data_IF_718002565355
#
_entry.id   IF_718002565355
#
_cell.length_a   1.000
_cell.length_b   1.000
_cell.length_c   1.000
_cell.angle_alpha   90.00
_cell.angle_beta   90.00
_cell.angle_gamma   90.00
#
_symmetry.space_group_name_H-M   'P 1'
#
loop_
_entity.id
_entity.type
_entity.pdbx_description
1 polymer ?
#
# COMPACT_ATOMS: atom_id res chain seq x y z
N UNK A 1 19.83 -59.33 19.42
CA UNK A 1 19.42 -57.97 19.88
C UNK A 1 19.72 -57.51 18.60
N UNK A 2 18.10 -56.38 18.31
CA UNK A 2 17.58 -55.53 17.70
C UNK A 2 18.23 -54.52 17.69
N UNK A 3 18.83 -53.42 16.73
CA UNK A 3 19.14 -52.20 17.43
C UNK A 3 18.24 -51.35 16.49
N UNK A 4 17.06 -50.51 16.93
CA UNK A 4 15.99 -50.05 16.73
C UNK A 4 16.99 -48.53 16.23
N UNK A 5 17.14 -48.46 15.29
CA UNK A 5 17.82 -46.90 14.09
C UNK A 5 16.38 -46.34 14.24
N UNK A 6 16.49 -45.22 14.99
CA UNK A 6 15.29 -44.36 15.29
C UNK A 6 15.71 -43.13 14.30
N UNK A 7 14.78 -43.03 13.23
CA UNK A 7 15.15 -42.19 12.31
C UNK A 7 14.17 -40.87 12.83
N UNK A 8 15.38 -39.72 12.98
CA UNK A 8 14.88 -38.31 13.53
C UNK A 8 14.27 -37.59 12.27
N UNK A 9 13.11 -38.00 11.60
CA UNK A 9 12.71 -36.93 10.95
C UNK A 9 12.72 -35.45 11.13
N UNK A 10 13.80 -34.68 10.86
CA UNK A 10 14.39 -33.71 11.19
C UNK A 10 12.68 -32.89 9.77
N UNK A 11 11.81 -32.79 10.34
CA UNK A 11 10.69 -31.47 9.82
C UNK A 11 11.02 -29.82 10.33
N UNK A 12 11.93 -29.87 8.93
CA UNK A 12 11.91 -28.50 8.85
C UNK A 12 10.74 -27.44 7.75
N UNK A 13 10.19 -27.40 8.79
CA UNK A 13 8.84 -26.23 8.73
C UNK A 13 9.89 -25.28 7.95
N UNK A 14 9.70 -25.41 7.11
CA UNK A 14 9.50 -23.97 5.33
C UNK A 14 8.74 -23.13 5.91
N UNK A 15 8.96 -22.40 6.80
CA UNK A 15 7.77 -21.06 6.94
C UNK A 15 7.97 -20.15 5.87
N UNK A 16 6.65 -20.62 4.72
CA UNK A 16 6.49 -20.18 3.61
C UNK A 16 6.51 -18.47 3.98
N UNK A 17 7.36 -17.18 3.72
CA UNK A 17 6.55 -15.89 3.85
C UNK A 17 5.50 -15.72 3.30
N UNK A 18 4.59 -15.86 3.51
CA UNK A 18 3.02 -15.37 3.08
C UNK A 18 3.37 -13.98 2.58
N UNK A 19 3.44 -13.33 0.90
CA UNK A 19 3.50 -12.23 0.76
C UNK A 19 2.25 -11.59 1.75
N UNK A 20 3.04 -10.34 2.35
CA UNK A 20 1.82 -9.74 3.45
C UNK A 20 1.00 -8.90 3.07
N UNK A 21 -0.21 -9.40 2.59
CA UNK A 21 -1.11 -8.68 1.84
C UNK A 21 -2.14 -8.05 2.73
N UNK A 22 -2.00 -6.04 2.47
CA UNK A 22 -2.59 -5.15 3.70
C UNK A 22 -3.67 -5.51 3.02
N UNK A 23 -4.71 -5.10 4.35
CA UNK A 23 -6.10 -5.02 3.96
C UNK A 23 -6.65 -3.81 4.10
N UNK A 24 -7.50 -3.63 3.07
CA UNK A 24 -7.76 -1.93 2.95
C UNK A 24 -8.88 -1.67 3.92
N UNK A 25 -8.09 -0.47 4.80
CA UNK A 25 -9.22 0.02 6.04
C UNK A 25 -10.29 1.16 5.38
N UNK A 26 -10.81 0.89 6.11
CA UNK A 26 -11.75 2.09 5.73
C UNK A 26 -12.77 2.12 4.82
N UNK A 27 -13.34 3.85 4.83
CA UNK A 27 -14.13 3.99 3.56
C UNK A 27 -13.22 4.27 2.25
N UNK A 28 -13.50 4.07 1.40
CA UNK A 28 -12.96 4.16 -0.55
C UNK A 28 -13.20 5.20 -0.43
N UNK A 29 -12.48 6.22 -0.70
CA UNK A 29 -13.28 7.88 -1.62
C UNK A 29 -12.65 7.92 -2.85
N UNK A 30 -11.75 7.00 -3.45
CA UNK A 30 -11.51 7.06 -4.66
C UNK A 30 -10.90 5.46 -4.98
N UNK A 31 -11.00 5.53 -6.56
CA UNK A 31 -10.16 4.38 -7.20
C UNK A 31 -9.87 4.75 -8.47
N UNK A 32 -8.61 4.11 -9.12
CA UNK A 32 -8.11 4.60 -10.29
C UNK A 32 -7.63 3.22 -10.69
N UNK A 33 -8.25 2.86 -11.42
CA UNK A 33 -7.45 1.94 -12.34
C UNK A 33 -6.25 2.34 -13.26
N UNK A 34 -5.38 1.11 -13.34
CA UNK A 34 -4.32 1.61 -14.35
C UNK A 34 -4.87 1.13 -15.84
N UNK A 35 -4.47 1.65 -16.87
CA UNK A 35 -4.63 1.66 -18.15
C UNK A 35 -4.88 0.06 -18.49
N UNK A 36 -3.69 -0.52 -18.57
CA UNK A 36 -3.67 -2.09 -18.77
C UNK A 36 -4.73 -3.04 -17.83
N UNK A 37 -5.41 -2.36 -16.58
CA UNK A 37 -6.13 -3.12 -15.55
C UNK A 37 -6.03 -3.86 -14.91
N UNK A 38 -3.79 -4.34 -14.49
CA UNK A 38 -4.04 -5.15 -13.67
C UNK A 38 -3.41 -4.76 -12.31
N UNK A 39 -3.66 -3.34 -11.96
CA UNK A 39 -3.18 -2.47 -10.97
C UNK A 39 -4.46 -1.74 -11.00
N UNK A 40 -4.91 -1.53 -9.42
CA UNK A 40 -5.52 -0.08 -8.67
C UNK A 40 -4.89 0.67 -7.81
N UNK A 41 -5.04 1.91 -8.17
CA UNK A 41 -4.76 3.07 -6.65
C UNK A 41 -6.17 2.72 -6.56
N UNK A 42 -6.27 2.92 -5.14
CA UNK A 42 -7.39 3.15 -3.95
C UNK A 42 -7.15 3.73 -3.08
N UNK A 43 -7.76 5.40 -2.73
CA UNK A 43 -7.62 6.16 -1.56
C UNK A 43 -8.82 5.77 -0.53
N UNK A 44 -8.59 5.70 0.58
CA UNK A 44 -9.49 4.80 1.61
C UNK A 44 -9.28 5.98 2.70
N UNK A 45 -10.47 6.31 3.64
CA UNK A 45 -10.29 6.91 4.65
C UNK A 45 -11.21 6.69 6.03
N UNK A 46 -10.21 6.38 7.26
CA UNK A 46 -11.14 6.37 8.69
C UNK A 46 -11.11 6.76 9.45
N UNK A 47 -12.08 7.13 10.06
CA UNK A 47 -12.14 7.73 11.22
C UNK A 47 -12.89 7.48 12.30
N UNK A 48 -11.50 7.54 13.41
CA UNK A 48 -11.39 6.96 14.51
C UNK A 48 -12.08 7.57 15.83
N UNK A 49 -12.82 8.76 15.30
CA UNK A 49 -13.74 8.98 16.37
C UNK A 49 -14.03 10.69 16.42
N UNK A 50 -14.21 11.61 16.75
CA UNK A 50 -15.07 12.88 17.18
C UNK A 50 -13.83 13.58 16.95
N UNK A 51 -12.44 13.38 18.12
CA UNK A 51 -11.67 14.23 17.91
C UNK A 51 -10.64 13.88 17.43
N UNK A 52 -9.81 13.14 16.69
CA UNK A 52 -9.34 12.14 15.74
C UNK A 52 -9.37 12.98 14.59
N UNK A 53 -8.38 13.54 13.40
CA UNK A 53 -8.56 13.63 12.47
C UNK A 53 -8.96 12.47 11.69
N UNK A 54 -9.27 12.54 10.46
CA UNK A 54 -9.33 10.92 9.45
C UNK A 54 -7.89 11.12 8.66
N UNK A 55 -8.00 9.73 9.12
CA UNK A 55 -6.81 8.79 8.61
C UNK A 55 -6.49 8.50 7.08
N UNK A 56 -5.98 9.32 6.23
CA UNK A 56 -5.94 8.79 4.60
C UNK A 56 -5.07 7.61 4.65
N UNK A 57 -5.44 6.55 3.70
CA UNK A 57 -4.43 5.57 3.02
C UNK A 57 -4.70 5.29 1.61
N UNK A 58 -3.29 5.22 0.95
CA UNK A 58 -3.05 5.08 -0.43
C UNK A 58 -2.77 3.36 -0.54
N UNK A 59 -3.74 2.44 -1.02
CA UNK A 59 -3.02 1.38 -1.43
C UNK A 59 -2.84 1.24 -3.17
N UNK A 60 -1.73 -0.16 -3.35
CA UNK A 60 -1.85 -0.55 -4.54
C UNK A 60 -2.01 -1.88 -4.55
N UNK A 61 -3.30 -2.17 -5.02
CA UNK A 61 -4.23 -4.05 -5.36
C UNK A 61 -3.78 -4.01 -6.33
N UNK A 62 -3.90 -5.40 -7.08
CA UNK A 62 -3.84 -5.96 -8.14
C UNK A 62 -5.63 -6.03 -8.15
N UNK A 63 -6.10 -6.38 -9.77
CA UNK A 63 -7.48 -6.11 -9.81
C UNK A 63 -7.85 -7.60 -9.64
N UNK A 64 -7.34 -8.68 -8.91
CA UNK A 64 -8.02 -9.84 -8.56
C UNK A 64 -7.83 -10.03 -7.11
N UNK A 65 -7.36 -8.64 -6.43
CA UNK A 65 -7.14 -8.91 -4.69
C UNK A 65 -6.29 -9.56 -4.37
N UNK A 66 -5.42 -10.48 -5.14
CA UNK A 66 -4.43 -11.11 -4.10
C UNK A 66 -3.06 -10.76 -3.87
N UNK A 67 -3.03 -9.38 -4.17
CA UNK A 67 -1.74 -8.50 -4.08
C UNK A 67 -2.60 -6.93 -3.05
N UNK A 68 -2.29 -6.36 -2.26
CA UNK A 68 -2.43 -5.40 -2.10
C UNK A 68 -1.27 -4.70 -0.95
N UNK A 69 -0.58 -3.55 -0.96
CA UNK A 69 0.18 -3.06 -0.39
C UNK A 69 -0.46 -1.39 -0.02
N UNK A 70 -0.09 -1.04 1.11
CA UNK A 70 0.04 0.51 1.64
C UNK A 70 1.06 1.15 1.28
N UNK A 71 0.72 2.23 0.23
CA UNK A 71 2.05 3.00 0.21
C UNK A 71 2.01 4.24 0.91
N UNK A 72 1.01 4.79 1.21
CA UNK A 72 0.88 6.14 1.77
C UNK A 72 -0.30 5.79 2.84
N UNK A 73 0.12 6.76 3.84
CA UNK A 73 -0.42 6.89 5.18
C UNK A 73 -0.63 8.47 6.37
N UNK A 74 -1.83 9.07 5.88
CA UNK A 74 -1.93 10.63 6.71
C UNK A 74 -2.76 11.21 7.34
N UNK A 75 -2.38 11.91 7.63
CA UNK A 75 -3.52 12.65 8.64
C UNK A 75 -3.73 14.01 8.37
N UNK A 76 -5.03 14.77 8.45
CA UNK A 76 -4.80 16.38 8.24
C UNK A 76 -4.84 17.23 7.02
N UNK A 77 -5.00 16.28 6.18
CA UNK A 77 -5.59 16.64 5.05
C UNK A 77 -6.49 17.30 4.54
N UNK A 78 -6.58 18.16 3.62
CA UNK A 78 -7.38 18.87 2.76
C UNK A 78 -7.88 18.55 1.59
N UNK A 79 -7.11 17.58 0.87
CA UNK A 79 -7.99 17.03 -0.25
C UNK A 79 -6.52 15.97 -0.47
N UNK A 80 -6.89 14.79 -1.00
CA UNK A 80 -6.24 13.65 -1.45
C UNK A 80 -6.13 13.20 -2.82
N UNK A 81 -5.65 13.19 -3.97
CA UNK A 81 -6.09 12.25 -5.15
C UNK A 81 -5.06 11.44 -5.93
N UNK A 82 -5.53 10.48 -6.52
CA UNK A 82 -4.15 9.88 -7.60
C UNK A 82 -4.58 9.66 -8.42
N UNK A 83 -3.55 9.59 -9.60
CA UNK A 83 -3.47 9.30 -10.81
C UNK A 83 -2.75 8.73 -11.30
N UNK A 84 -2.78 8.17 -12.71
CA UNK A 84 -1.44 7.29 -13.24
C UNK A 84 -1.10 8.40 -14.35
N UNK A 85 0.25 8.46 -14.51
CA UNK A 85 1.20 9.59 -15.26
C UNK A 85 1.56 8.45 -16.22
N UNK A 86 1.91 8.86 -17.52
CA UNK A 86 2.75 8.01 -18.12
C UNK A 86 3.19 6.69 -18.23
N UNK A 87 1.53 6.14 -18.10
CA UNK A 87 1.44 4.26 -17.99
C UNK A 87 2.07 3.72 -16.70
N UNK A 88 2.85 3.97 -16.09
CA UNK A 88 3.37 3.16 -15.47
C UNK A 88 3.72 4.07 -14.12
N UNK A 89 3.68 5.43 -13.98
CA UNK A 89 4.13 6.13 -12.51
C UNK A 89 2.23 6.38 -12.04
N UNK A 90 2.45 6.06 -10.54
CA UNK A 90 1.31 6.45 -9.78
C UNK A 90 1.70 7.85 -8.71
N UNK A 91 0.90 8.80 -9.24
CA UNK A 91 1.00 10.01 -8.72
C UNK A 91 -0.18 10.44 -7.55
N UNK A 92 0.35 10.44 -6.17
CA UNK A 92 -0.28 11.05 -5.41
C UNK A 92 -0.41 12.27 -5.11
N UNK A 93 -1.50 13.29 -5.35
CA UNK A 93 -1.35 14.51 -5.03
C UNK A 93 -2.10 14.63 -3.80
N UNK A 94 -1.45 15.82 -2.62
CA UNK A 94 -2.05 16.04 -1.54
C UNK A 94 -1.64 17.48 -1.09
N UNK A 95 -3.07 18.07 -0.59
CA UNK A 95 -2.49 18.86 -0.16
C UNK A 95 -2.63 19.52 1.61
N UNK A 96 -1.73 19.56 2.17
CA UNK A 96 -1.33 19.52 3.71
C UNK A 96 -1.15 18.54 3.72
N UNK A 97 -1.03 18.14 5.37
CA UNK A 97 -0.78 16.96 5.89
C UNK A 97 0.00 16.59 6.65
N UNK A 98 0.25 15.41 7.63
CA UNK A 98 1.27 14.72 8.21
C UNK A 98 1.56 13.54 8.01
N UNK A 99 2.31 13.15 7.07
CA UNK A 99 2.65 11.41 6.54
C UNK A 99 3.74 11.05 7.59
N UNK A 100 3.13 9.66 8.21
CA UNK A 100 3.17 8.72 8.94
C UNK A 100 4.30 7.94 8.05
N UNK A 101 3.76 7.26 6.70
CA UNK A 101 4.04 6.50 5.80
C UNK A 101 4.21 6.83 4.54
N UNK A 102 5.45 6.14 3.48
CA UNK A 102 5.31 6.68 2.50
C UNK A 102 6.17 5.77 1.40
N UNK A 103 5.79 5.10 1.06
CA UNK A 103 6.93 4.06 -0.44
C UNK A 103 7.14 4.50 -1.65
N UNK A 104 8.22 5.14 -1.98
CA UNK A 104 8.29 5.33 -3.66
C UNK A 104 8.50 4.40 -4.80
N UNK A 105 8.48 3.41 -4.11
CA UNK A 105 8.30 2.23 -5.42
C UNK A 105 7.50 1.01 -4.72
N UNK A 106 6.53 0.43 -5.66
CA UNK A 106 5.83 -0.51 -5.73
C UNK A 106 6.20 -1.82 -6.51
N UNK A 107 6.99 -2.89 -6.10
CA UNK A 107 7.44 -3.90 -6.62
C UNK A 107 5.98 -5.22 -7.24
N UNK A 108 6.02 -5.41 -8.42
CA UNK A 108 5.28 -6.60 -9.11
C UNK A 108 5.99 -7.77 -8.86
N UNK A 109 5.73 -8.50 -8.63
CA UNK A 109 6.24 -10.15 -8.23
C UNK A 109 5.40 -10.96 -9.52
N UNK A 110 6.26 -12.30 -9.34
CA UNK A 110 5.61 -13.20 -10.46
C UNK A 110 5.52 -14.54 -9.28
N UNK A 111 4.72 -15.54 -9.50
CA UNK A 111 4.34 -16.48 -8.64
C UNK A 111 5.59 -16.96 -8.58
N UNK A 112 6.57 -17.01 -9.22
CA UNK A 112 7.76 -17.54 -8.88
C UNK A 112 9.10 -16.82 -8.08
N UNK A 113 8.33 -15.43 -7.67
CA UNK A 113 9.28 -13.94 -6.97
C UNK A 113 9.97 -13.45 -7.58
N UNK A 114 10.06 -13.55 -9.10
CA UNK A 114 10.66 -12.50 -10.24
C UNK A 114 10.42 -11.44 -10.04
N UNK A 115 10.88 -10.19 -10.16
CA UNK A 115 10.89 -9.04 -10.36
C UNK A 115 9.75 -8.80 -11.99
N UNK A 116 8.38 -8.67 -12.04
CA UNK A 116 7.86 -8.28 -13.25
C UNK A 116 7.38 -6.69 -13.55
N UNK A 117 7.85 -6.11 -12.09
CA UNK A 117 7.36 -4.56 -13.13
C UNK A 117 8.15 -3.90 -11.43
N UNK A 118 8.30 -2.67 -11.76
CA UNK A 118 8.24 -1.78 -10.59
C UNK A 118 7.32 -0.42 -10.81
N UNK A 119 7.05 0.09 -10.21
CA UNK A 119 6.08 1.29 -10.02
C UNK A 119 6.94 2.35 -9.29
N UNK A 120 7.07 3.42 -10.32
CA UNK A 120 7.19 4.37 -9.09
C UNK A 120 6.24 5.19 -8.85
N UNK A 121 6.23 5.52 -7.21
CA UNK A 121 5.23 6.14 -6.54
C UNK A 121 6.23 7.76 -6.13
N UNK A 122 5.25 8.84 -7.04
CA UNK A 122 5.47 10.42 -7.05
C UNK A 122 4.46 11.21 -5.89
N UNK A 123 4.99 11.49 -4.73
CA UNK A 123 4.18 12.23 -4.12
C UNK A 123 4.30 13.65 -4.47
N UNK A 124 3.09 14.37 -4.41
CA UNK A 124 3.22 15.71 -4.99
C UNK A 124 2.25 16.22 -4.03
N UNK A 125 2.82 17.47 -3.09
CA UNK A 125 2.38 18.45 -1.87
C UNK A 125 2.44 19.38 -2.91
N UNK A 126 1.30 19.59 -3.13
CA UNK A 126 0.49 21.45 -3.67
C UNK A 126 0.92 22.29 -2.34
N UNK A 127 1.76 23.21 -2.56
CA UNK A 127 1.41 24.32 -1.44
C UNK A 127 2.03 23.72 0.07
N UNK A 128 2.74 24.75 0.68
CA UNK A 128 3.07 24.97 2.07
C UNK A 128 1.80 25.01 2.62
N UNK A 129 1.30 23.95 3.74
CA UNK A 129 0.34 24.36 4.51
C UNK A 129 1.14 25.61 5.68
N UNK A 130 0.27 26.91 5.41
CA UNK A 130 0.72 27.88 6.21
C UNK A 130 0.61 27.16 7.79
N UNK A 131 1.92 27.28 8.51
CA UNK A 131 1.94 26.80 9.76
C UNK A 131 0.67 28.07 10.74
N UNK A 132 -0.16 28.80 10.22
CA UNK A 132 -0.77 29.53 11.07
C UNK A 132 -2.10 29.54 11.08
N UNK A 133 -2.75 28.51 10.27
CA UNK A 133 -3.81 28.03 10.33
C UNK A 133 -4.07 26.48 11.02
N UNK A 134 -3.11 26.30 11.77
CA UNK A 134 -3.01 25.59 12.58
C UNK A 134 -4.39 25.41 14.13
N UNK A 135 -5.77 25.02 13.68
CA UNK A 135 -7.11 24.84 14.96
C UNK A 135 -7.32 23.92 14.46
#
# INVERSE_FOLDING_TARGET
>A
MKKALALVVLVCSVWACEPRTDVVEGEIVQRMAHSDGALVAIVARANYGATVPYVYRVYLQSSDSSISAEILRADRLIDIYVEWEDNNTLVIRMRCGRIFKFKNFFYVTGTDGQLLAQIPVILDTEGLCDSESSF
#
